data_IF_129292543193
#
_entry.id   IF_129292543193
#
_cell.length_a   1.000
_cell.length_b   1.000
_cell.length_c   1.000
_cell.angle_alpha   90.00
_cell.angle_beta   90.00
_cell.angle_gamma   90.00
#
_symmetry.space_group_name_H-M   'P 1'
#
loop_
_entity.id
_entity.type
_entity.pdbx_description
1 polymer ?
#
# COMPACT_ATOMS: atom_id res chain seq x y z
N UNK A 1 -24.72 50.82 14.12
CA UNK A 1 -22.83 51.15 14.42
C UNK A 1 -23.02 49.92 13.61
N UNK A 2 -22.81 49.27 12.68
CA UNK A 2 -22.22 47.89 12.38
C UNK A 2 -20.65 47.88 12.13
N UNK A 3 -20.61 47.19 13.25
CA UNK A 3 -19.16 46.49 13.49
C UNK A 3 -17.81 46.07 12.38
N UNK A 4 -17.38 46.34 11.36
CA UNK A 4 -16.55 45.26 10.53
C UNK A 4 -15.60 44.39 11.64
N UNK A 5 -15.74 43.11 11.89
CA UNK A 5 -14.69 42.25 12.07
C UNK A 5 -13.71 42.09 11.23
N UNK A 6 -12.63 42.91 11.85
CA UNK A 6 -11.29 42.03 11.01
C UNK A 6 -11.20 40.56 10.49
N UNK A 7 -10.68 39.97 9.70
CA UNK A 7 -10.38 38.53 8.74
C UNK A 7 -9.29 38.05 10.24
N UNK A 8 -9.48 36.81 10.84
CA UNK A 8 -8.58 35.98 11.60
C UNK A 8 -7.41 35.93 11.14
N UNK A 9 -6.37 35.99 12.08
CA UNK A 9 -4.71 35.41 11.71
C UNK A 9 -4.42 34.54 10.80
N UNK A 10 -5.70 33.25 10.91
CA UNK A 10 -5.40 32.50 9.75
C UNK A 10 -5.68 32.18 8.67
N UNK A 11 -7.04 33.28 8.13
CA UNK A 11 -7.52 33.31 6.72
C UNK A 11 -6.05 34.18 6.18
N UNK A 12 -5.64 35.17 7.16
CA UNK A 12 -4.69 36.15 6.19
C UNK A 12 -3.62 35.23 5.84
N UNK A 13 -2.89 34.29 6.67
CA UNK A 13 -1.87 32.91 6.29
C UNK A 13 -2.15 32.28 4.97
N UNK A 14 -3.40 31.67 4.76
CA UNK A 14 -3.81 30.60 3.74
C UNK A 14 -3.83 31.87 2.64
N UNK A 15 -4.49 33.19 2.41
CA UNK A 15 -4.57 33.93 1.54
C UNK A 15 -3.22 34.21 1.01
N UNK A 16 -1.67 34.44 1.87
CA UNK A 16 -0.72 34.76 1.45
C UNK A 16 -0.07 33.75 0.94
N UNK A 17 -0.06 32.67 1.68
CA UNK A 17 0.48 30.87 0.96
C UNK A 17 -0.35 30.86 -0.52
N UNK A 18 -1.49 31.18 -0.85
CA UNK A 18 -2.60 30.82 -2.18
C UNK A 18 -1.42 31.55 -3.32
N UNK A 19 -0.78 32.94 -2.88
CA UNK A 19 -0.44 34.28 -3.61
C UNK A 19 0.91 33.70 -3.67
N UNK A 20 1.57 33.28 -3.01
CA UNK A 20 3.05 32.11 -2.89
C UNK A 20 2.67 31.24 -4.20
N UNK A 21 1.98 30.71 -4.35
CA UNK A 21 1.72 29.35 -4.61
C UNK A 21 1.33 29.58 -6.11
N UNK A 22 0.76 30.81 -6.35
CA UNK A 22 0.29 31.72 -7.80
C UNK A 22 1.80 32.22 -8.29
N UNK A 23 2.02 33.27 -7.55
CA UNK A 23 3.66 33.49 -8.07
C UNK A 23 4.30 32.07 -8.51
N UNK A 24 4.72 31.30 -7.96
CA UNK A 24 5.60 30.18 -7.93
C UNK A 24 4.72 29.26 -9.37
N UNK A 25 3.93 29.14 -10.21
CA UNK A 25 3.42 28.76 -10.72
C UNK A 25 3.58 29.08 -12.05
N UNK A 26 3.80 30.80 -12.10
CA UNK A 26 4.03 31.67 -13.81
C UNK A 26 4.84 31.88 -13.59
N UNK A 27 6.23 31.67 -12.65
CA UNK A 27 7.41 31.63 -13.08
C UNK A 27 8.85 29.97 -13.79
N UNK A 28 7.32 29.06 -13.65
CA UNK A 28 8.17 28.08 -14.14
C UNK A 28 7.97 27.95 -15.68
N UNK A 29 7.10 28.61 -16.17
CA UNK A 29 6.02 28.34 -17.51
C UNK A 29 6.80 29.01 -18.69
N UNK A 30 7.88 29.87 -18.66
CA UNK A 30 8.30 30.47 -19.59
C UNK A 30 9.70 29.80 -20.35
N UNK A 31 10.79 28.29 -19.64
CA UNK A 31 11.37 28.00 -20.00
C UNK A 31 11.60 26.85 -20.92
N UNK A 32 10.25 26.36 -21.42
CA UNK A 32 10.45 25.22 -22.20
C UNK A 32 9.42 25.15 -23.23
N UNK A 33 10.00 26.00 -24.35
CA UNK A 33 9.16 26.13 -25.40
C UNK A 33 10.69 26.25 -26.72
N UNK A 34 11.38 25.70 -26.71
CA UNK A 34 12.55 25.40 -28.09
C UNK A 34 13.29 24.64 -27.55
N UNK A 35 12.48 23.30 -28.55
CA UNK A 35 13.63 22.11 -29.16
C UNK A 35 12.55 21.05 -29.33
N UNK A 36 11.84 21.13 -30.71
CA UNK A 36 11.49 20.11 -31.34
C UNK A 36 11.01 20.04 -32.92
N UNK A 37 12.36 20.07 -33.75
CA UNK A 37 12.24 19.73 -34.90
C UNK A 37 12.76 18.71 -35.71
N UNK A 38 12.34 17.91 -36.35
CA UNK A 38 12.91 16.73 -36.94
C UNK A 38 13.69 15.40 -36.88
N UNK A 39 12.94 14.33 -36.58
CA UNK A 39 13.46 13.22 -37.39
C UNK A 39 12.25 12.22 -37.79
N UNK A 40 12.27 12.30 -39.19
CA UNK A 40 11.14 11.61 -39.97
C UNK A 40 12.09 9.89 -39.96
N UNK A 41 11.37 8.82 -39.29
CA UNK A 41 11.88 7.69 -39.76
C UNK A 41 10.75 6.93 -40.62
N UNK A 42 11.49 6.35 -41.87
CA UNK A 42 11.14 5.38 -43.24
C UNK A 42 10.92 4.42 -42.35
N UNK A 43 9.89 3.93 -43.13
CA UNK A 43 9.01 2.36 -42.61
C UNK A 43 10.25 1.47 -43.32
N UNK A 44 10.17 0.10 -43.20
CA UNK A 44 11.14 -0.56 -43.18
C UNK A 44 10.48 -1.90 -44.65
N UNK A 45 11.09 -2.42 -45.86
CA UNK A 45 10.43 -3.33 -46.69
C UNK A 45 9.70 -4.37 -46.15
N UNK A 46 8.24 -4.54 -46.33
CA UNK A 46 8.14 -6.28 -46.67
C UNK A 46 8.57 -7.02 -47.52
N UNK A 47 9.04 -8.14 -46.59
CA UNK A 47 9.51 -9.20 -47.22
C UNK A 47 8.30 -10.28 -47.09
N UNK A 48 7.97 -10.76 -48.60
CA UNK A 48 7.39 -11.85 -48.58
C UNK A 48 7.80 -13.29 -48.08
N UNK A 49 6.65 -14.00 -47.82
CA UNK A 49 6.88 -14.91 -47.60
C UNK A 49 5.90 -16.30 -48.15
N UNK A 50 6.70 -17.48 -48.96
CA UNK A 50 6.00 -18.54 -49.70
C UNK A 50 5.43 -18.75 -48.86
N UNK A 51 3.76 -19.85 -49.45
CA UNK A 51 3.05 -20.39 -49.43
C UNK A 51 3.82 -22.02 -49.45
N UNK A 52 4.08 -23.32 -48.94
CA UNK A 52 4.27 -24.41 -48.97
C UNK A 52 2.99 -25.27 -48.35
N UNK A 53 1.71 -25.19 -48.76
CA UNK A 53 1.01 -26.42 -48.21
C UNK A 53 1.91 -27.61 -47.70
N UNK A 54 1.42 -28.29 -46.77
CA UNK A 54 1.64 -29.42 -46.01
C UNK A 54 -0.05 -30.27 -45.75
N UNK A 55 0.06 -31.14 -46.33
CA UNK A 55 -1.06 -31.85 -46.22
C UNK A 55 -1.75 -32.35 -44.88
N UNK A 56 -2.96 -32.07 -44.49
CA UNK A 56 -3.85 -32.57 -43.29
C UNK A 56 -3.79 -34.16 -43.32
N UNK A 57 -3.45 -34.74 -42.23
CA UNK A 57 -4.32 -36.52 -41.87
C UNK A 57 -5.62 -36.59 -41.40
N UNK A 58 -6.05 -37.39 -42.40
CA UNK A 58 -7.49 -38.08 -42.04
C UNK A 58 -7.66 -38.68 -41.00
N UNK A 59 -9.13 -38.43 -39.97
CA UNK A 59 -8.97 -38.99 -38.26
C UNK A 59 -9.31 -40.42 -38.44
N UNK A 60 -8.75 -41.22 -37.80
CA UNK A 60 -8.86 -42.68 -37.56
C UNK A 60 -10.20 -42.13 -36.12
N UNK A 61 -11.28 -43.25 -36.29
CA UNK A 61 -12.42 -43.39 -35.45
C UNK A 61 -11.87 -44.08 -34.43
N UNK A 62 -11.94 -43.30 -33.05
CA UNK A 62 -11.46 -44.34 -31.79
C UNK A 62 -12.55 -45.56 -31.36
N UNK A 63 -12.17 -46.02 -30.87
CA UNK A 63 -12.67 -47.53 -30.26
C UNK A 63 -14.00 -47.08 -29.05
N UNK A 64 -15.53 -47.56 -29.33
CA UNK A 64 -16.41 -47.16 -27.99
C UNK A 64 -16.04 -47.88 -26.84
N UNK A 65 -16.07 -47.08 -25.65
CA UNK A 65 -15.60 -47.84 -24.37
C UNK A 65 -16.71 -48.53 -23.89
N UNK A 66 -16.02 -49.76 -23.49
CA UNK A 66 -17.39 -50.68 -22.55
C UNK A 66 -17.79 -50.00 -21.31
N UNK A 67 -19.10 -50.54 -20.89
CA UNK A 67 -19.79 -49.41 -19.35
C UNK A 67 -18.81 -49.64 -18.11
N UNK A 68 -18.37 -48.82 -17.77
CA UNK A 68 -17.72 -48.57 -16.29
C UNK A 68 -19.03 -49.49 -15.37
N UNK A 69 -18.92 -49.95 -14.65
CA UNK A 69 -20.12 -50.41 -13.39
C UNK A 69 -19.95 -48.87 -12.28
N UNK A 70 -21.47 -49.08 -11.54
CA UNK A 70 -21.70 -47.98 -10.94
C UNK A 70 -21.22 -48.27 -9.74
N UNK A 71 -20.08 -47.22 -8.92
CA UNK A 71 -19.70 -46.93 -7.83
C UNK A 71 -20.56 -46.97 -6.61
N UNK A 72 -20.45 -48.04 -5.46
CA UNK A 72 -21.46 -48.42 -4.60
C UNK A 72 -21.22 -47.37 -3.53
N UNK A 73 -22.16 -46.44 -3.22
CA UNK A 73 -21.87 -45.34 -2.57
C UNK A 73 -21.95 -45.73 -0.79
N UNK A 74 -20.52 -45.48 -0.76
CA UNK A 74 -19.99 -45.67 0.90
C UNK A 74 -20.85 -44.31 1.45
N UNK A 75 -21.23 -44.33 2.89
CA UNK A 75 -21.01 -42.95 3.43
C UNK A 75 -19.95 -42.20 3.83
N UNK A 76 -19.64 -41.01 2.72
CA UNK A 76 -18.66 -40.15 3.40
C UNK A 76 -18.95 -39.83 4.85
N UNK A 77 -17.64 -40.43 5.63
CA UNK A 77 -17.67 -39.30 6.95
C UNK A 77 -17.48 -37.98 6.50
N UNK A 78 -18.02 -37.50 7.25
CA UNK A 78 -18.11 -35.91 7.28
C UNK A 78 -16.42 -35.19 6.72
N UNK A 79 -16.57 -34.71 5.81
CA UNK A 79 -14.55 -34.08 5.41
C UNK A 79 -14.53 -32.72 6.39
N UNK A 80 -13.89 -33.32 7.32
CA UNK A 80 -13.44 -32.57 8.16
C UNK A 80 -13.04 -31.20 7.19
N UNK A 81 -13.53 -30.22 6.38
CA UNK A 81 -13.06 -28.78 5.77
C UNK A 81 -12.16 -28.39 6.31
N UNK A 82 -10.80 -28.07 6.07
CA UNK A 82 -9.96 -27.86 6.68
C UNK A 82 -9.76 -26.31 6.93
N UNK A 83 -10.80 -26.14 7.76
CA UNK A 83 -10.58 -24.61 8.53
C UNK A 83 -9.48 -24.00 8.65
N UNK A 84 -8.69 -24.01 8.32
CA UNK A 84 -7.43 -23.44 8.34
C UNK A 84 -7.08 -22.47 6.75
N UNK A 85 -7.85 -22.94 6.35
CA UNK A 85 -7.92 -22.02 4.61
C UNK A 85 -8.68 -21.54 4.45
N UNK A 86 -9.52 -20.81 5.61
CA UNK A 86 -10.78 -20.26 4.95
C UNK A 86 -9.71 -18.57 5.33
N UNK A 87 -10.67 -17.66 4.46
CA UNK A 87 -9.58 -16.25 4.36
C UNK A 87 -10.84 -15.55 5.43
N UNK A 88 -9.78 -14.94 6.42
CA UNK A 88 -10.66 -14.34 7.47
C UNK A 88 -10.85 -12.69 7.66
N UNK A 89 -9.61 -12.22 6.73
CA UNK A 89 -9.58 -11.06 6.31
C UNK A 89 -8.64 -10.60 5.14
N UNK A 90 -8.75 -9.39 4.00
CA UNK A 90 -8.40 -8.91 3.20
C UNK A 90 -8.10 -7.35 3.24
N UNK A 91 -6.81 -7.36 3.30
CA UNK A 91 -5.80 -6.18 3.38
C UNK A 91 -5.52 -5.43 2.18
N UNK A 92 -5.90 -4.16 1.60
CA UNK A 92 -4.49 -4.03 0.85
C UNK A 92 -3.47 -2.90 1.24
N UNK A 93 -2.65 -2.65 1.25
CA UNK A 93 -1.52 -1.92 1.60
C UNK A 93 -0.59 -1.19 0.52
N UNK A 94 -0.65 0.08 0.92
CA UNK A 94 0.51 1.16 -0.25
C UNK A 94 0.48 2.14 0.43
N UNK A 95 1.71 3.03 0.84
CA UNK A 95 2.35 4.05 1.12
C UNK A 95 2.49 4.77 -0.13
N UNK A 96 2.64 6.95 0.30
CA UNK A 96 3.59 8.06 -0.57
C UNK A 96 2.29 7.56 -2.03
N UNK A 97 0.83 7.53 -1.74
CA UNK A 97 -0.01 7.76 -2.24
C UNK A 97 -0.70 8.85 -3.09
N UNK A 98 -0.31 9.98 -1.87
CA UNK A 98 -1.03 11.52 -2.49
C UNK A 98 -0.60 12.73 -3.63
N UNK A 99 0.15 11.77 -4.62
CA UNK A 99 0.56 12.22 -5.88
C UNK A 99 -0.37 13.15 -6.62
N UNK A 100 -1.44 12.43 -6.87
CA UNK A 100 -2.71 13.18 -7.51
C UNK A 100 -2.00 12.95 -8.66
N UNK A 101 -1.49 12.00 -9.62
CA UNK A 101 -0.86 11.81 -10.52
C UNK A 101 -1.00 10.20 -11.44
N UNK A 102 -0.78 10.45 -12.75
CA UNK A 102 -1.02 9.36 -13.10
C UNK A 102 -0.71 7.74 -12.30
N UNK A 103 0.50 8.18 -11.87
CA UNK A 103 1.03 6.69 -10.98
C UNK A 103 0.00 6.12 -10.20
N UNK A 104 0.01 7.18 -9.42
CA UNK A 104 -0.90 6.59 -8.19
C UNK A 104 -2.56 6.46 -9.18
N UNK A 105 -3.12 6.85 -10.28
CA UNK A 105 -4.42 6.48 -10.65
C UNK A 105 -4.00 4.89 -11.15
N UNK A 106 -3.09 4.78 -12.02
CA UNK A 106 -2.45 3.47 -12.00
C UNK A 106 -2.55 2.25 -11.29
N UNK A 107 -2.05 2.73 -10.19
CA UNK A 107 -1.93 1.74 -8.52
C UNK A 107 -3.81 1.41 -8.09
N UNK A 108 -4.24 2.76 -8.19
CA UNK A 108 -5.74 2.71 -7.47
C UNK A 108 -6.84 1.65 -8.75
N UNK A 109 -6.63 1.88 -10.01
CA UNK A 109 -7.20 1.00 -10.80
C UNK A 109 -7.02 -0.01 -10.94
N UNK A 110 -5.60 -0.65 -10.31
CA UNK A 110 -5.64 -2.16 -10.35
C UNK A 110 -6.56 -3.08 -8.82
N UNK A 111 -6.39 -2.38 -8.10
CA UNK A 111 -6.70 -2.17 -6.64
C UNK A 111 -8.26 -2.34 -6.79
N UNK A 112 -8.77 -1.45 -7.77
CA UNK A 112 -10.17 -1.59 -7.69
C UNK A 112 -10.47 -2.60 -8.41
N UNK A 113 -9.80 -3.71 -9.69
CA UNK A 113 -10.19 -4.28 -10.48
C UNK A 113 -9.96 -5.55 -9.88
N UNK A 114 -9.64 -5.52 -8.74
CA UNK A 114 -8.94 -6.44 -7.48
C UNK A 114 -10.12 -6.73 -6.68
N UNK A 115 -10.22 -5.61 -6.74
CA UNK A 115 -12.04 -5.38 -5.57
C UNK A 115 -13.38 -6.06 -6.24
N UNK A 116 -13.22 -5.84 -7.19
CA UNK A 116 -14.41 -6.17 -8.17
C UNK A 116 -14.62 -7.68 -8.12
N UNK A 117 -13.61 -8.45 -8.06
CA UNK A 117 -12.90 -10.17 -7.78
C UNK A 117 -13.49 -10.29 -6.39
N UNK A 118 -12.90 -9.84 -5.67
CA UNK A 118 -13.02 -10.34 -4.10
C UNK A 118 -12.93 -8.68 -2.94
N UNK A 119 -13.70 -8.25 -2.51
CA UNK A 119 -13.67 -7.07 -1.78
C UNK A 119 -12.55 -6.81 -0.87
N UNK A 120 -11.75 -5.74 -0.41
CA UNK A 120 -10.81 -5.95 0.93
C UNK A 120 -11.61 -5.24 2.06
N UNK A 121 -11.50 -5.93 2.91
CA UNK A 121 -12.16 -5.75 4.50
C UNK A 121 -11.49 -4.01 4.74
N UNK A 122 -10.00 -3.92 4.14
CA UNK A 122 -8.94 -2.58 4.69
C UNK A 122 -8.54 -2.22 3.72
N UNK A 123 -8.16 -0.73 3.79
CA UNK A 123 -6.53 -0.05 3.00
C UNK A 123 -6.10 0.76 3.88
N UNK A 124 -4.82 0.19 4.54
CA UNK A 124 -3.82 0.66 4.87
C UNK A 124 -3.16 1.46 4.04
N UNK A 125 -2.73 2.94 4.90
CA UNK A 125 -1.64 3.82 3.74
C UNK A 125 -0.94 4.36 4.69
N UNK A 126 0.53 3.56 4.59
CA UNK A 126 1.65 3.97 4.95
C UNK A 126 2.32 5.57 5.01
N UNK A 127 1.34 5.96 4.97
CA UNK A 127 1.87 7.85 4.97
C UNK A 127 1.84 8.28 3.63
N UNK A 128 2.71 9.73 3.84
CA UNK A 128 2.67 10.57 2.40
C UNK A 128 1.01 10.83 1.65
N UNK A 129 -0.07 10.99 2.42
CA UNK A 129 -1.45 11.14 2.01
C UNK A 129 -1.34 12.29 1.36
N UNK A 130 -0.79 13.40 1.52
CA UNK A 130 -0.91 14.47 0.60
C UNK A 130 0.29 15.53 0.06
N UNK A 131 0.71 14.84 -0.89
CA UNK A 131 2.44 15.52 -1.33
C UNK A 131 1.25 17.08 -1.95
N UNK A 132 2.76 18.23 -1.94
CA UNK A 132 4.18 18.00 -1.97
C UNK A 132 4.15 18.46 -0.06
N UNK A 133 2.78 19.05 0.61
CA UNK A 133 3.69 19.50 1.70
C UNK A 133 2.09 19.41 2.82
N UNK A 134 1.38 18.66 2.93
CA UNK A 134 -0.05 18.28 3.08
C UNK A 134 -0.84 19.24 3.77
N UNK A 135 -1.11 19.85 2.69
CA UNK A 135 -2.50 21.04 2.39
C UNK A 135 -3.89 20.25 2.43
N UNK A 136 -4.54 20.27 3.28
CA UNK A 136 -5.77 19.53 3.94
C UNK A 136 -7.44 19.69 3.09
N UNK A 137 -6.99 21.24 2.28
CA UNK A 137 -7.82 21.04 1.04
C UNK A 137 -7.81 20.43 0.16
N UNK A 138 -6.41 19.06 -0.35
CA UNK A 138 -6.16 18.37 -1.64
C UNK A 138 -6.67 17.05 -0.79
N UNK A 139 -7.39 16.96 0.49
CA UNK A 139 -7.31 15.64 1.31
C UNK A 139 -8.03 14.82 0.22
N UNK A 140 -9.23 14.69 0.66
CA UNK A 140 -9.86 14.14 -0.87
C UNK A 140 -9.95 14.04 -1.79
N UNK A 141 -8.92 14.61 -2.90
CA UNK A 141 -8.41 14.60 -4.07
C UNK A 141 -7.34 13.25 -4.21
N UNK A 142 -6.62 13.49 -3.06
CA UNK A 142 -5.51 12.90 -2.74
C UNK A 142 -5.92 11.14 -2.31
N UNK A 143 -6.85 10.93 -1.17
CA UNK A 143 -7.32 9.85 -0.55
C UNK A 143 -8.31 9.14 -1.16
N UNK A 144 -9.27 10.01 -0.96
CA UNK A 144 -10.69 9.39 -0.85
C UNK A 144 -10.96 9.47 -2.66
N UNK A 145 -11.10 10.45 -3.51
CA UNK A 145 -11.04 9.95 -5.11
C UNK A 145 -10.49 9.19 -5.45
N UNK A 146 -9.38 8.67 -5.57
CA UNK A 146 -8.47 7.97 -6.38
C UNK A 146 -9.09 6.58 -6.28
N UNK A 147 -9.63 6.56 -4.69
CA UNK A 147 -9.91 4.81 -3.93
C UNK A 147 -11.18 4.76 -3.78
N UNK A 148 -11.60 5.66 -4.23
CA UNK A 148 -13.67 5.52 -4.07
C UNK A 148 -13.82 4.02 -4.60
N UNK A 149 -13.87 3.05 -5.22
CA UNK A 149 -14.03 1.78 -5.78
C UNK A 149 -14.09 0.57 -4.59
N UNK A 150 -12.53 0.78 -4.56
CA UNK A 150 -12.25 0.43 -3.12
C UNK A 150 -12.24 0.43 -1.72
N UNK A 151 -12.86 1.87 -1.68
CA UNK A 151 -13.34 2.55 -0.19
C UNK A 151 -14.87 2.31 -0.10
N UNK A 152 -15.16 2.16 -1.01
CA UNK A 152 -16.70 1.35 -1.19
C UNK A 152 -17.17 0.38 0.19
N UNK A 153 -16.27 -0.97 -0.38
CA UNK A 153 -16.49 -1.83 1.10
C UNK A 153 -15.42 -2.12 2.02
N UNK A 154 -14.18 -1.33 1.42
CA UNK A 154 -12.59 -1.44 2.61
C UNK A 154 -12.61 0.10 3.74
N UNK A 155 -12.64 -0.31 4.71
CA UNK A 155 -12.19 0.06 5.92
C UNK A 155 -10.67 1.11 5.48
N UNK A 156 -11.07 2.40 5.47
CA UNK A 156 -9.56 3.08 5.29
C UNK A 156 -8.86 3.09 6.77
N UNK A 157 -7.20 3.02 6.45
CA UNK A 157 -6.52 3.26 7.93
C UNK A 157 -5.18 3.82 7.58
N UNK A 158 -5.17 5.51 6.97
CA UNK A 158 -4.33 5.90 7.17
C UNK A 158 -2.88 6.12 8.37
N UNK A 159 -2.16 6.02 8.09
CA UNK A 159 -1.05 6.63 8.81
C UNK A 159 -0.50 8.34 8.40
N UNK A 160 0.44 8.84 9.14
CA UNK A 160 0.54 10.02 8.73
C UNK A 160 2.01 9.34 8.24
N UNK A 161 2.87 10.70 7.19
CA UNK A 161 3.99 10.69 6.96
C UNK A 161 4.80 11.77 6.45
N UNK A 162 5.99 11.73 6.74
CA UNK A 162 6.39 13.68 6.43
C UNK A 162 6.14 14.61 5.88
N UNK A 163 5.94 14.66 4.52
CA UNK A 163 4.63 15.41 3.83
C UNK A 163 3.42 15.92 4.10
N UNK A 164 2.86 15.11 5.39
CA UNK A 164 1.33 15.68 5.62
C UNK A 164 1.67 16.30 6.72
N UNK A 165 2.82 16.64 7.61
CA UNK A 165 3.16 17.52 8.78
C UNK A 165 3.84 18.65 7.79
N UNK A 166 4.01 19.06 6.84
CA UNK A 166 4.79 19.91 6.56
C UNK A 166 3.71 21.01 6.53
N UNK A 167 2.82 21.49 6.46
CA UNK A 167 1.92 22.55 6.42
C UNK A 167 1.26 23.03 7.99
N UNK A 168 1.77 21.77 8.82
CA UNK A 168 0.94 22.20 9.95
C UNK A 168 -0.60 21.51 9.87
N UNK A 169 -1.11 21.18 9.33
CA UNK A 169 -2.82 20.75 8.63
C UNK A 169 -2.92 19.35 9.28
N UNK A 170 -1.84 18.79 9.40
CA UNK A 170 -2.17 16.67 9.51
C UNK A 170 -3.54 16.73 10.18
N UNK A 171 -3.84 17.29 11.62
CA UNK A 171 -4.92 17.27 12.19
C UNK A 171 -6.54 17.48 11.51
N UNK A 172 -6.48 18.32 10.98
CA UNK A 172 -6.96 18.66 9.63
C UNK A 172 -7.62 17.84 8.36
N UNK A 173 -6.38 16.66 8.11
CA UNK A 173 -6.35 15.72 7.28
C UNK A 173 -6.55 14.37 8.00
N UNK A 174 -5.96 14.26 8.86
CA UNK A 174 -6.65 13.09 9.75
C UNK A 174 -8.03 13.27 10.05
N UNK A 175 -8.73 14.32 10.65
CA UNK A 175 -10.24 14.77 10.70
C UNK A 175 -11.09 14.50 9.34
N UNK A 176 -10.61 14.50 8.11
CA UNK A 176 -11.18 14.69 7.28
C UNK A 176 -11.37 12.95 6.54
N UNK A 177 -10.57 12.41 7.00
CA UNK A 177 -10.46 10.44 7.05
C UNK A 177 -10.91 10.02 8.27
N UNK A 178 -11.71 10.64 9.13
CA UNK A 178 -12.24 10.38 9.77
C UNK A 178 -11.42 9.45 11.41
N UNK A 179 -10.47 10.54 11.44
CA UNK A 179 -9.76 9.68 12.30
C UNK A 179 -9.36 11.24 13.38
N UNK A 180 -9.06 10.93 15.00
CA UNK A 180 -9.22 12.02 15.47
C UNK A 180 -7.77 11.98 16.32
N UNK A 181 -7.19 11.01 15.81
CA UNK A 181 -5.80 10.64 16.50
C UNK A 181 -4.38 10.41 15.36
N UNK A 182 -3.36 10.68 15.69
CA UNK A 182 -2.64 10.55 14.56
C UNK A 182 -1.98 8.75 14.60
N UNK A 183 -2.22 8.35 15.86
CA UNK A 183 -2.23 7.27 16.35
C UNK A 183 -2.98 6.23 17.33
N UNK A 184 -3.32 5.29 16.90
CA UNK A 184 -4.76 4.35 17.27
C UNK A 184 -4.41 3.19 16.72
N UNK A 185 -5.47 2.16 17.32
CA UNK A 185 -5.51 0.79 17.15
C UNK A 185 -7.04 0.60 15.73
N UNK A 186 -7.38 -0.34 15.28
CA UNK A 186 -7.89 0.06 14.27
C UNK A 186 -8.18 -2.10 14.28
N UNK A 187 -9.09 -2.63 14.28
CA UNK A 187 -9.81 -3.76 14.11
C UNK A 187 -10.29 -4.54 12.55
N UNK A 188 -9.48 -5.15 12.22
CA UNK A 188 -10.50 -5.80 11.25
C UNK A 188 -10.08 -7.50 11.02
N UNK A 189 -11.66 -8.04 11.27
CA UNK A 189 -11.38 -9.62 11.16
C UNK A 189 -10.65 -9.76 12.75
N UNK A 190 -9.83 -10.92 12.50
CA UNK A 190 -9.08 -11.73 13.54
C UNK A 190 -7.59 -10.63 13.58
N UNK A 191 -7.34 -9.23 12.91
CA UNK A 191 -6.58 -8.15 12.96
C UNK A 191 -6.64 -7.04 13.55
N UNK A 192 -5.67 -6.91 14.40
CA UNK A 192 -5.25 -6.05 15.45
C UNK A 192 -4.47 -4.90 14.50
N UNK A 193 -4.56 -3.59 14.08
CA UNK A 193 -4.00 -3.01 13.21
C UNK A 193 -3.37 -1.90 14.22
N UNK A 194 -1.87 -2.05 14.25
CA UNK A 194 -1.47 -0.74 15.76
C UNK A 194 -1.05 0.93 14.59
N UNK A 195 -1.41 1.44 13.78
CA UNK A 195 -0.93 2.58 13.77
C UNK A 195 0.12 3.73 14.76
N UNK A 196 1.01 4.14 13.92
CA UNK A 196 1.91 4.90 14.63
C UNK A 196 1.99 6.02 13.62
N UNK A 197 2.62 7.19 14.32
CA UNK A 197 2.97 8.77 13.72
C UNK A 197 4.27 8.40 14.21
N UNK A 198 5.15 7.96 12.82
CA UNK A 198 6.68 8.08 12.80
C UNK A 198 6.88 8.89 12.45
N UNK A 199 6.30 10.37 12.27
CA UNK A 199 6.89 11.80 12.22
C UNK A 199 7.55 12.69 13.77
N UNK A 200 6.99 11.41 14.88
CA UNK A 200 6.85 12.28 16.14
C UNK A 200 7.49 10.80 17.02
N UNK A 201 7.97 10.58 16.80
CA UNK A 201 8.81 8.87 17.60
C UNK A 201 9.25 9.45 18.68
N UNK A 202 9.88 9.95 18.79
CA UNK A 202 9.96 10.98 20.39
C UNK A 202 8.98 11.29 21.13
N UNK A 203 7.41 11.29 20.74
CA UNK A 203 6.37 11.88 21.72
C UNK A 203 6.63 10.38 22.83
N UNK A 204 6.47 11.24 24.26
CA UNK A 204 6.19 10.54 25.20
C UNK A 204 4.94 9.71 25.16
N UNK A 205 4.11 10.40 25.07
CA UNK A 205 2.32 9.50 25.26
C UNK A 205 2.45 8.86 24.17
N UNK A 206 2.96 9.20 22.75
CA UNK A 206 1.98 7.88 21.72
C UNK A 206 3.27 6.68 22.26
N UNK A 207 4.67 6.67 22.77
CA UNK A 207 5.17 5.64 23.30
C UNK A 207 4.70 5.44 24.77
N UNK A 208 3.85 5.37 25.67
CA UNK A 208 3.27 4.92 26.66
C UNK A 208 2.32 4.54 26.16
N UNK A 209 1.51 5.28 25.29
CA UNK A 209 0.25 4.46 24.86
C UNK A 209 0.80 3.03 23.96
N UNK A 210 1.92 2.85 23.23
CA UNK A 210 2.05 2.08 22.59
C UNK A 210 2.27 0.91 23.67
N UNK A 211 3.47 1.13 24.27
CA UNK A 211 3.49 0.04 25.49
C UNK A 211 2.26 -0.29 26.25
N UNK A 212 1.48 0.22 26.24
CA UNK A 212 0.14 -0.21 27.35
C UNK A 212 -0.76 -1.05 25.97
N UNK A 213 -0.92 -0.81 24.70
CA UNK A 213 -1.59 -1.48 23.71
C UNK A 213 -1.13 -2.56 23.59
N UNK A 214 0.06 -2.33 23.77
CA UNK A 214 1.09 -4.23 23.31
C UNK A 214 0.91 -5.22 24.03
N UNK A 215 0.77 -4.43 25.54
CA UNK A 215 0.97 -5.23 27.03
C UNK A 215 -0.90 -5.83 26.99
N UNK A 216 -1.58 -5.57 26.51
CA UNK A 216 -3.39 -5.70 26.24
C UNK A 216 -2.79 -7.22 25.35
N UNK A 217 -3.22 -8.26 26.22
CA UNK A 217 -3.51 -9.64 25.68
C UNK A 217 -4.84 -10.21 24.68
N UNK A 218 -4.39 -10.61 23.41
CA UNK A 218 -5.19 -10.92 22.55
C UNK A 218 -6.05 -11.83 22.66
N UNK A 219 -7.11 -12.07 22.01
CA UNK A 219 -7.76 -13.38 21.59
C UNK A 219 -6.77 -14.26 20.84
N UNK A 220 -6.69 -15.51 21.24
CA UNK A 220 -5.62 -16.77 20.78
C UNK A 220 -6.30 -16.57 19.07
N UNK A 221 -5.61 -17.00 18.03
CA UNK A 221 -5.65 -16.74 16.69
C UNK A 221 -5.73 -15.54 16.06
N UNK A 222 -5.54 -14.75 17.21
CA UNK A 222 -5.66 -12.71 16.45
C UNK A 222 -4.43 -12.77 15.77
N UNK A 223 -4.32 -11.79 15.32
CA UNK A 223 -2.91 -11.00 14.67
C UNK A 223 -2.74 -9.74 15.14
N UNK A 224 -1.21 -9.18 15.35
CA UNK A 224 -1.40 -8.09 15.42
C UNK A 224 -0.18 -7.62 14.66
N UNK A 225 -0.16 -6.35 14.12
CA UNK A 225 0.84 -6.21 13.08
C UNK A 225 0.92 -4.14 13.41
N UNK A 226 2.14 -3.65 12.91
CA UNK A 226 2.27 -2.38 13.08
C UNK A 226 2.39 -1.68 11.82
N UNK A 227 1.80 -0.57 11.57
CA UNK A 227 2.07 0.83 10.27
C UNK A 227 1.98 1.65 10.26
N UNK A 228 2.90 2.32 10.10
CA UNK A 228 3.46 3.31 10.05
C UNK A 228 4.27 4.12 8.85
N UNK A 229 5.22 5.01 8.47
CA UNK A 229 5.46 5.42 7.31
C UNK A 229 6.87 5.47 7.80
N UNK A 230 7.78 5.98 8.36
CA UNK A 230 9.13 5.90 8.20
C UNK A 230 9.73 4.53 8.56
N UNK A 231 10.50 3.80 7.57
CA UNK A 231 10.90 2.34 7.84
C UNK A 231 11.91 1.87 8.49
N UNK A 232 11.82 0.89 10.01
CA UNK A 232 13.57 0.84 10.17
C UNK A 232 14.06 -0.03 9.60
N UNK A 233 13.88 -0.84 8.60
CA UNK A 233 14.45 -1.09 7.60
C UNK A 233 14.37 -0.66 6.32
N UNK A 234 15.48 0.05 5.53
CA UNK A 234 15.27 0.06 4.09
C UNK A 234 16.38 -0.03 3.26
N UNK A 235 16.50 -0.39 2.64
CA UNK A 235 18.14 -0.20 1.30
C UNK A 235 17.84 0.96 0.24
N UNK A 236 16.71 1.59 0.27
CA UNK A 236 16.53 2.67 -0.53
C UNK A 236 17.40 4.02 -0.26
N UNK A 237 17.28 5.14 -0.62
CA UNK A 237 17.19 6.41 -0.76
C UNK A 237 17.27 7.24 0.69
N UNK A 238 16.48 6.83 1.77
CA UNK A 238 16.49 7.29 2.99
C UNK A 238 17.00 6.65 3.91
N UNK A 239 17.22 4.87 3.32
CA UNK A 239 17.56 4.31 4.46
C UNK A 239 16.97 3.73 5.85
N UNK A 240 17.81 3.30 6.79
CA UNK A 240 17.02 2.70 8.15
C UNK A 240 16.59 3.82 8.93
N UNK A 241 15.36 3.55 9.35
CA UNK A 241 15.42 5.03 10.21
C UNK A 241 15.81 4.26 11.78
N UNK A 242 16.96 5.16 12.19
CA UNK A 242 17.74 4.56 13.45
C UNK A 242 16.66 4.83 14.17
N UNK A 243 15.96 5.98 14.49
CA UNK A 243 14.69 6.23 15.96
C UNK A 243 13.88 5.28 15.81
N UNK A 244 13.01 4.82 14.74
CA UNK A 244 12.02 4.29 14.96
C UNK A 244 12.87 2.63 15.76
N UNK A 245 14.28 2.17 14.91
CA UNK A 245 14.78 0.89 15.37
C UNK A 245 15.17 1.09 16.89
N UNK A 246 15.75 2.34 17.31
CA UNK A 246 16.08 2.25 18.94
C UNK A 246 14.75 2.24 19.73
N UNK A 247 13.78 2.94 19.14
CA UNK A 247 12.40 2.95 20.18
C UNK A 247 11.30 1.85 19.83
N UNK A 248 11.19 1.51 18.68
CA UNK A 248 9.73 0.64 18.49
C UNK A 248 10.37 -0.19 18.59
N UNK A 249 11.13 -0.91 17.47
CA UNK A 249 11.52 -2.25 17.45
C UNK A 249 11.45 -3.21 18.66
N UNK A 250 12.38 -2.93 19.60
CA UNK A 250 12.14 -3.88 20.64
C UNK A 250 11.37 -4.02 21.23
N UNK A 251 9.85 -2.67 21.35
CA UNK A 251 8.76 -3.10 21.75
C UNK A 251 8.06 -4.28 20.73
N UNK A 252 8.31 -4.19 19.57
CA UNK A 252 7.75 -5.03 18.55
C UNK A 252 8.01 -6.21 19.22
N UNK A 253 9.47 -6.46 19.04
CA UNK A 253 10.03 -8.36 19.32
C UNK A 253 9.69 -8.23 20.55
N UNK A 254 9.49 -7.67 21.85
CA UNK A 254 8.84 -8.08 22.87
C UNK A 254 7.29 -8.67 23.18
N UNK A 255 6.84 -8.17 22.37
CA UNK A 255 5.24 -8.30 22.24
C UNK A 255 5.48 -9.42 20.44
N UNK A 256 6.17 -10.31 19.96
CA UNK A 256 6.17 -11.32 19.24
C UNK A 256 4.92 -10.27 18.12
N UNK A 257 5.17 -9.03 17.34
CA UNK A 257 4.77 -8.71 16.46
C UNK A 257 5.39 -9.03 15.01
N UNK A 258 4.62 -9.84 14.25
CA UNK A 258 4.80 -10.34 13.25
C UNK A 258 5.17 -9.25 12.03
N UNK A 259 4.77 -8.97 11.90
CA UNK A 259 4.82 -7.86 10.60
C UNK A 259 4.67 -6.66 10.73
N UNK A 260 5.43 -5.57 10.02
CA UNK A 260 5.46 -4.36 10.41
C UNK A 260 5.35 -3.91 8.61
N UNK A 261 4.45 -2.92 8.42
CA UNK A 261 4.11 -2.52 7.32
C UNK A 261 4.85 -0.43 7.25
N UNK A 262 5.35 -0.36 6.46
CA UNK A 262 6.03 0.98 5.91
C UNK A 262 6.16 1.44 4.67
N UNK A 263 6.30 2.96 4.74
CA UNK A 263 6.56 3.58 3.19
C UNK A 263 7.81 4.52 3.03
N UNK A 264 7.53 5.89 2.94
CA UNK A 264 8.80 6.70 3.22
C UNK A 264 9.61 6.02 1.66
N UNK A 265 10.25 5.26 1.83
CA UNK A 265 11.48 5.01 0.17
C UNK A 265 10.48 4.37 -0.82
N UNK A 266 10.30 5.04 -1.95
CA UNK A 266 9.38 4.94 -2.67
C UNK A 266 9.86 3.63 -3.89
N UNK A 267 9.83 2.48 -3.15
CA UNK A 267 10.10 1.29 -3.89
C UNK A 267 9.08 0.12 -3.36
N UNK A 268 9.39 -1.28 -3.67
CA UNK A 268 9.34 -2.57 -2.55
C UNK A 268 10.22 -2.85 -2.22
N UNK A 269 10.21 -2.87 -0.50
CA UNK A 269 11.49 -3.93 -0.01
C UNK A 269 10.56 -4.66 1.20
N UNK A 270 10.93 -6.06 0.75
CA UNK A 270 10.90 -7.17 1.94
C UNK A 270 12.05 -7.74 2.59
N UNK A 271 12.41 -7.78 3.77
CA UNK A 271 13.17 -8.20 4.55
C UNK A 271 13.34 -9.59 4.72
N UNK A 272 14.59 -10.17 4.82
CA UNK A 272 14.12 -11.40 5.73
C UNK A 272 13.74 -11.37 7.30
N UNK A 273 12.99 -12.21 7.85
CA UNK A 273 12.78 -12.06 9.27
C UNK A 273 13.91 -11.78 10.19
N UNK A 274 13.65 -10.46 10.63
CA UNK A 274 14.60 -10.06 11.27
C UNK A 274 14.23 -10.25 13.19
N UNK A 275 14.96 -10.88 14.17
CA UNK A 275 14.09 -11.46 15.23
C UNK A 275 12.73 -11.50 15.50
N UNK A 276 11.87 -12.41 14.70
CA UNK A 276 10.77 -13.14 14.48
C UNK A 276 9.71 -11.92 13.43
N UNK A 277 10.34 -10.68 13.41
CA UNK A 277 9.56 -9.94 12.13
C UNK A 277 9.69 -10.02 11.31
N UNK A 278 8.90 -9.65 10.09
CA UNK A 278 8.96 -9.19 8.88
C UNK A 278 8.80 -7.81 8.55
N UNK A 279 9.68 -7.17 8.25
CA UNK A 279 9.36 -5.75 7.69
C UNK A 279 9.21 -5.44 5.75
N UNK A 280 7.74 -5.03 5.63
CA UNK A 280 7.49 -4.23 3.99
C UNK A 280 7.83 -2.99 3.98
N UNK A 281 8.35 -2.66 3.33
CA UNK A 281 8.11 -0.99 2.67
C UNK A 281 7.21 -1.16 1.46
N UNK A 282 6.21 -0.56 1.24
CA UNK A 282 5.32 -0.32 0.31
C UNK A 282 5.56 1.17 -0.05
N UNK A 283 6.34 1.44 -0.20
CA UNK A 283 6.33 3.20 -0.88
C UNK A 283 5.97 3.62 -2.65
N UNK A 284 5.77 2.70 -3.20
CA UNK A 284 5.69 2.47 -4.69
C UNK A 284 4.41 2.78 -4.75
N UNK A 285 3.25 3.66 -3.86
CA UNK A 285 2.16 3.98 -4.98
C UNK A 285 1.78 4.84 -6.00
N UNK A 286 2.96 6.05 -5.39
CA UNK A 286 2.28 7.32 -6.91
C UNK A 286 3.62 7.80 -7.38
N UNK A 287 4.70 7.07 -6.83
CA UNK A 287 6.20 7.79 -7.28
C UNK A 287 7.67 6.46 -6.83
N UNK A 288 8.68 6.62 -7.92
CA UNK A 288 9.28 5.72 -7.78
C UNK A 288 10.80 6.28 -7.33
N UNK A 289 11.45 5.38 -6.62
CA UNK A 289 12.87 5.87 -6.61
C UNK A 289 13.67 4.50 -6.49
N UNK A 290 15.12 4.56 -7.04
CA UNK A 290 15.88 3.76 -6.92
C UNK A 290 15.86 2.80 -5.75
N UNK A 291 16.10 1.37 -5.66
CA UNK A 291 16.65 0.53 -5.01
C UNK A 291 17.64 -0.65 -5.37
N UNK A 292 18.67 -1.12 -4.13
CA UNK A 292 19.68 -1.62 -4.65
C UNK A 292 19.67 -3.11 -3.28
N UNK A 293 18.85 -3.46 -2.57
CA UNK A 293 18.81 -4.22 -1.65
C UNK A 293 20.05 -3.91 -0.40
N UNK A 294 19.62 -4.60 0.45
CA UNK A 294 20.81 -5.01 1.75
C UNK A 294 21.11 -6.21 2.58
N UNK A 295 22.02 -6.77 3.36
CA UNK A 295 22.16 -7.92 3.84
C UNK A 295 21.16 -8.54 4.24
N UNK A 296 19.86 -7.72 4.68
CA UNK A 296 18.38 -7.88 5.58
C UNK A 296 17.46 -7.92 4.42
N UNK A 297 17.52 -7.46 3.17
CA UNK A 297 16.36 -7.63 1.86
C UNK A 297 16.23 -9.52 1.64
N UNK A 298 14.69 -9.43 1.41
CA UNK A 298 14.46 -10.79 0.99
C UNK A 298 14.04 -10.51 -0.71
N UNK A 299 13.61 -9.33 -0.76
CA UNK A 299 13.26 -9.32 -1.84
C UNK A 299 12.97 -7.00 -2.39
N UNK A 300 13.44 -7.08 -3.11
CA UNK A 300 13.32 -5.42 -3.73
C UNK A 300 12.70 -5.52 -4.81
N UNK A 301 12.18 -3.78 -5.06
CA UNK A 301 12.38 -3.89 -6.59
C UNK A 301 11.40 -2.37 -6.83
N UNK A 302 12.02 -1.35 -7.52
CA UNK A 302 11.90 -0.18 -8.19
C UNK A 302 10.52 0.05 -9.03
N UNK A 303 9.42 -0.38 -8.44
CA UNK A 303 7.98 -0.56 -9.16
C UNK A 303 6.89 -0.11 -8.70
N UNK A 304 5.88 0.60 -9.22
CA UNK A 304 4.54 0.96 -8.91
C UNK A 304 3.93 -0.72 -8.50
N UNK A 305 3.16 -0.12 -7.14
CA UNK A 305 2.84 -1.75 -6.41
C UNK A 305 1.77 -1.15 -5.50
N UNK A 306 1.25 -2.26 -4.65
CA UNK A 306 0.70 -2.21 -3.42
C UNK A 306 0.28 -3.85 -3.17
N UNK A 307 0.50 -3.87 -1.51
CA UNK A 307 0.27 -5.43 -1.23
C UNK A 307 -1.06 -5.89 -0.68
N UNK A 308 -1.28 -6.69 -1.63
CA UNK A 308 -2.81 -7.43 -1.76
C UNK A 308 -2.38 -8.74 0.34
N UNK A 309 -2.73 -8.47 0.99
CA UNK A 309 -2.66 -9.10 2.31
C UNK A 309 -4.03 -10.10 2.84
N UNK A 310 -3.61 -11.49 2.57
CA UNK A 310 -4.63 -12.17 3.07
C UNK A 310 -4.39 -12.90 4.00
N UNK A 311 -5.38 -13.04 4.89
CA UNK A 311 -5.01 -13.43 6.29
C UNK A 311 -5.93 -14.74 6.62
N UNK A 312 -5.15 -16.04 7.66
CA UNK A 312 -5.63 -16.70 7.53
C UNK A 312 -5.75 -16.90 9.19
N UNK A 313 -5.92 -18.47 9.83
CA UNK A 313 -5.86 -18.62 10.96
C UNK A 313 -4.29 -18.64 11.59
N UNK A 314 -3.46 -19.52 10.62
CA UNK A 314 -2.64 -19.60 10.72
C UNK A 314 -1.41 -19.01 10.41
N UNK A 315 -1.68 -18.39 9.26
CA UNK A 315 -0.18 -17.37 8.39
C UNK A 315 -1.19 -16.31 7.55
N UNK A 316 -0.12 -15.43 7.51
CA UNK A 316 -0.37 -13.94 6.71
C UNK A 316 0.07 -14.36 5.52
N UNK A 317 -0.74 -13.57 4.03
CA UNK A 317 0.14 -13.90 3.13
C UNK A 317 0.09 -12.78 2.17
N UNK A 318 0.78 -12.28 1.93
CA UNK A 318 1.52 -10.95 1.10
C UNK A 318 1.83 -11.26 -0.29
N UNK A 319 1.36 -10.31 -1.26
CA UNK A 319 1.57 -10.19 -2.33
C UNK A 319 1.30 -8.67 -2.96
N UNK A 320 2.76 -8.37 -3.31
CA UNK A 320 2.64 -7.76 -4.04
C UNK A 320 3.01 -7.08 -5.41
N UNK A 321 1.64 -6.75 -5.45
CA UNK A 321 0.80 -6.52 -7.18
C UNK A 321 0.99 -4.92 -8.19
N UNK A 322 1.77 -5.22 -9.08
CA UNK A 322 2.19 -4.29 -9.93
C UNK A 322 0.35 -3.66 -10.45
N UNK A 323 0.50 -2.43 -11.34
CA UNK A 323 -0.39 -2.04 -12.07
C UNK A 323 -0.98 -2.89 -13.33
N UNK A 324 -0.31 -3.51 -13.77
CA UNK A 324 -0.50 -4.86 -15.46
C UNK A 324 -0.71 -6.17 -14.51
N UNK A 325 -0.96 -5.95 -12.74
CA UNK A 325 -1.02 -7.31 -12.38
C UNK A 325 -0.60 -8.40 -11.91
N UNK A 326 0.75 -7.75 -12.02
CA UNK A 326 2.03 -9.00 -11.85
C UNK A 326 2.35 -9.19 -10.65
N UNK A 327 2.85 -9.96 -9.96
CA UNK A 327 3.72 -10.25 -8.71
C UNK A 327 4.40 -10.26 -8.66
N UNK A 328 5.01 -9.05 -7.85
CA UNK A 328 6.90 -8.95 -8.09
C UNK A 328 7.22 -10.02 -6.68
N UNK A 329 6.48 -9.85 -5.52
CA UNK A 329 6.83 -10.88 -4.67
C UNK A 329 5.63 -11.57 -3.83
N UNK A 330 6.07 -13.17 -3.58
CA UNK A 330 4.50 -13.57 -2.76
C UNK A 330 5.64 -13.81 -1.93
N UNK A 331 5.06 -13.93 -0.26
CA UNK A 331 5.51 -13.99 0.80
C UNK A 331 4.30 -14.75 2.10
N UNK A 332 4.92 -15.62 3.16
CA UNK A 332 4.19 -15.74 4.06
C UNK A 332 5.09 -15.80 5.37
N UNK A 333 4.15 -15.04 6.54
CA UNK A 333 4.12 -15.05 7.80
C UNK A 333 3.63 -16.50 8.51
N UNK A 334 4.52 -17.12 9.44
CA UNK A 334 3.56 -17.30 10.40
C UNK A 334 3.84 -17.43 11.83
N UNK A 335 2.66 -17.94 12.50
CA UNK A 335 3.05 -17.49 13.89
C UNK A 335 4.21 -18.74 14.34
#
# INVERSE_FOLDING_TARGET
>A
MVSHGSPSARGKRRRKRRLRKRIGLIAGSVLVAAALAALIIQPPAFLRASSDATPTPTPQALPTPSPIPSPVSTPTEGSVTDVKNELKARIAVSGDTGMRNAAQARVAQRMAIEAQKEPYDAFIICGDLVYPDGDADLTRKSVIDPYAPVLKDAKLIPALGNHDVQSGEQKSIMSQLGRDSAWYVEKIGPVRVIVLDSTRIGNSQQLAWLRGVLAEKQPEGSWTIAAFHHAPYSSGDHGNDRNVQKQWVPLFEQADIPLVLAGHDHHYERTKEIDGITYVVSGGGSKLRPVDGASFTAKAASLLHYVDLLVYDDRLEGRAITPDGKAIDEFTVKR
#
